data_IF_513004447597
#
_entry.id   IF_513004447597
#
_cell.length_a   1.000
_cell.length_b   1.000
_cell.length_c   1.000
_cell.angle_alpha   90.00
_cell.angle_beta   90.00
_cell.angle_gamma   90.00
#
_symmetry.space_group_name_H-M   'P 1'
#
loop_
_entity.id
_entity.type
_entity.pdbx_description
1 polymer ?
#
# COMPACT_ATOMS: atom_id res chain seq x y z
N UNK A 1 14.75 -16.94 -3.51
CA UNK A 1 13.30 -16.44 -4.31
C UNK A 1 12.40 -16.46 -4.10
N UNK A 2 11.72 -17.65 -3.80
CA UNK A 2 10.48 -17.79 -3.10
C UNK A 2 10.61 -16.85 -1.26
N UNK A 3 11.43 -16.69 -0.48
CA UNK A 3 11.29 -16.56 0.87
C UNK A 3 11.35 -14.90 0.12
N UNK A 4 12.03 -14.28 -0.10
CA UNK A 4 12.47 -12.44 -0.56
C UNK A 4 11.23 -12.40 -1.13
N UNK A 5 10.50 -13.00 -2.22
CA UNK A 5 9.32 -12.74 -2.38
C UNK A 5 8.04 -12.35 -1.62
N UNK A 6 7.89 -13.58 -0.96
CA UNK A 6 7.21 -13.16 0.50
C UNK A 6 7.46 -11.93 1.28
N UNK A 7 8.76 -11.86 1.92
CA UNK A 7 9.19 -11.17 2.70
C UNK A 7 9.16 -9.48 2.24
N UNK A 8 9.08 -9.43 0.86
CA UNK A 8 8.55 -8.07 0.28
C UNK A 8 7.37 -8.30 -0.06
N UNK A 9 6.13 -8.93 -0.02
CA UNK A 9 4.28 -8.60 0.33
C UNK A 9 4.27 -8.42 1.89
N UNK A 10 4.62 -9.02 2.82
CA UNK A 10 4.82 -8.95 4.08
C UNK A 10 5.08 -7.36 4.47
N UNK A 11 6.22 -6.93 4.18
CA UNK A 11 6.83 -5.63 4.23
C UNK A 11 5.73 -4.43 3.58
N UNK A 12 5.17 -4.76 2.30
CA UNK A 12 4.32 -3.99 1.89
C UNK A 12 2.91 -3.66 2.19
N UNK A 13 2.31 -5.09 3.42
CA UNK A 13 1.27 -5.20 3.91
C UNK A 13 1.35 -4.20 5.17
N UNK A 14 2.25 -4.81 6.02
CA UNK A 14 2.80 -3.59 7.15
C UNK A 14 3.03 -2.20 6.72
N UNK A 15 3.51 -1.60 5.72
CA UNK A 15 4.06 -0.52 5.53
C UNK A 15 2.23 0.27 5.12
N UNK A 16 1.52 -0.77 4.60
CA UNK A 16 0.05 -0.15 4.54
C UNK A 16 -0.41 0.13 5.58
N UNK A 17 -0.59 -1.16 6.41
CA UNK A 17 -1.42 -1.21 7.72
C UNK A 17 -0.73 0.22 9.14
N UNK A 18 0.28 0.62 8.52
CA UNK A 18 1.25 1.48 9.43
C UNK A 18 0.85 3.02 8.89
N UNK A 19 0.76 2.98 7.68
CA UNK A 19 0.15 4.09 7.13
C UNK A 19 -1.17 4.79 7.32
N UNK A 20 -1.92 3.70 7.02
CA UNK A 20 -2.93 3.86 7.09
C UNK A 20 -3.83 3.87 8.80
N UNK A 21 -3.14 3.21 9.74
CA UNK A 21 -3.64 4.03 10.87
C UNK A 21 -2.60 5.07 11.18
N UNK A 22 -1.81 5.44 10.77
CA UNK A 22 -1.28 6.68 11.28
C UNK A 22 -1.95 7.69 10.64
N UNK A 23 -2.75 7.49 9.44
CA UNK A 23 -3.73 8.34 8.69
C UNK A 23 -4.86 8.80 9.38
N UNK A 24 -5.55 7.32 10.44
CA UNK A 24 -6.34 7.18 10.75
C UNK A 24 -6.38 7.99 12.42
N UNK A 25 -4.46 8.03 12.83
CA UNK A 25 -5.30 8.68 14.20
C UNK A 25 -4.63 10.00 14.62
N UNK A 26 -4.07 10.41 13.04
CA UNK A 26 -3.93 12.20 13.33
C UNK A 26 -5.20 12.62 13.11
N UNK A 27 -4.67 14.10 13.74
CA UNK A 27 -5.51 15.05 13.98
C UNK A 27 -5.48 16.01 13.12
N UNK A 28 -3.98 16.20 12.28
CA UNK A 28 -3.83 17.43 10.80
C UNK A 28 -2.44 16.48 10.38
N UNK A 29 -2.92 17.01 8.84
CA UNK A 29 -2.38 16.93 8.14
C UNK A 29 -0.94 17.16 7.63
N UNK A 30 -0.58 17.04 6.72
CA UNK A 30 0.53 17.48 6.48
C UNK A 30 0.70 18.81 5.61
N UNK A 31 0.11 19.53 5.39
CA UNK A 31 -0.29 21.37 5.36
C UNK A 31 -0.90 21.87 6.10
N UNK A 32 -1.08 21.50 7.70
CA UNK A 32 -1.68 22.00 8.81
C UNK A 32 -3.17 22.10 9.37
N UNK A 33 -3.65 21.34 7.57
CA UNK A 33 -5.53 21.32 7.79
C UNK A 33 -5.66 20.24 8.73
N UNK A 34 -6.91 20.89 9.36
CA UNK A 34 -7.88 19.76 10.44
C UNK A 34 -8.17 18.44 9.65
N UNK A 35 -8.22 17.42 9.78
CA UNK A 35 -8.87 16.19 9.19
C UNK A 35 -10.35 15.89 9.70
N UNK A 36 -11.07 16.40 9.00
CA UNK A 36 -12.19 15.65 8.65
C UNK A 36 -12.21 14.28 8.49
N UNK A 37 -13.82 13.85 9.08
CA UNK A 37 -14.28 12.46 8.27
C UNK A 37 -14.07 12.46 7.31
N UNK A 38 -14.43 13.09 6.12
CA UNK A 38 -14.82 13.00 4.90
C UNK A 38 -13.19 12.99 4.24
N UNK A 39 -12.49 14.44 4.24
CA UNK A 39 -10.93 14.14 4.48
C UNK A 39 -10.32 12.97 5.02
N UNK A 40 -10.66 12.40 5.83
CA UNK A 40 -9.42 11.40 6.35
C UNK A 40 -9.86 9.73 5.42
N UNK A 41 -11.44 9.67 4.81
CA UNK A 41 -11.35 8.55 4.04
C UNK A 41 -11.07 8.93 2.71
N UNK A 42 -11.19 10.24 2.39
CA UNK A 42 -10.55 10.11 1.01
C UNK A 42 -8.77 10.10 0.95
N UNK A 43 -7.96 10.81 2.41
CA UNK A 43 -6.75 10.19 2.12
C UNK A 43 -6.17 8.44 2.58
N UNK A 44 -7.31 7.72 3.16
CA UNK A 44 -7.14 6.57 2.89
C UNK A 44 -8.09 5.94 1.62
N UNK A 45 -8.71 6.22 1.36
CA UNK A 45 -8.75 5.82 -0.53
C UNK A 45 -7.55 5.96 -1.53
N UNK A 46 -6.98 7.47 -1.39
CA UNK A 46 -5.98 7.52 -1.75
C UNK A 46 -4.92 6.71 -1.75
N UNK A 47 -4.54 6.43 -0.80
CA UNK A 47 -3.21 5.75 -0.01
C UNK A 47 -3.70 3.95 -0.48
N UNK A 48 -4.87 3.60 -1.00
CA UNK A 48 -5.50 2.77 -0.71
C UNK A 48 -5.11 2.47 -2.87
N UNK A 49 -5.80 3.13 -3.41
CA UNK A 49 -5.28 3.23 -4.97
C UNK A 49 -3.76 3.40 -4.85
N UNK A 50 -2.93 3.67 -4.60
CA UNK A 50 -1.54 3.70 -4.99
C UNK A 50 -0.69 2.26 -4.42
N UNK A 51 -1.56 1.61 -3.34
CA UNK A 51 -1.23 0.59 -2.71
C UNK A 51 -1.87 -0.88 -4.02
N UNK A 52 -3.35 -0.64 -4.48
CA UNK A 52 -3.65 -1.40 -5.42
C UNK A 52 -2.45 -1.14 -6.74
N UNK A 53 -2.16 -0.06 -7.09
CA UNK A 53 -1.33 0.09 -8.03
C UNK A 53 0.00 -0.82 -7.77
N UNK A 54 0.25 -0.60 -7.04
CA UNK A 54 1.86 -1.71 -6.62
C UNK A 54 1.74 -2.93 -6.28
N UNK A 55 0.64 -3.27 -5.84
CA UNK A 55 -0.06 -4.52 -5.95
C UNK A 55 -0.06 -5.74 -7.49
N UNK A 56 -0.73 -4.61 -8.79
CA UNK A 56 -0.52 -4.82 -9.68
C UNK A 56 0.45 -5.06 -10.41
N UNK A 57 1.21 -4.06 -9.66
CA UNK A 57 2.61 -4.39 -10.51
C UNK A 57 3.14 -5.73 -10.08
N UNK A 58 3.31 -6.04 -8.80
CA UNK A 58 3.85 -7.13 -8.35
C UNK A 58 2.79 -8.52 -9.19
N UNK A 59 1.98 -8.39 -8.88
CA UNK A 59 0.93 -9.55 -9.58
C UNK A 59 1.43 -9.68 -10.95
N UNK A 60 1.92 -8.84 -12.20
CA UNK A 60 2.51 -8.88 -13.17
C UNK A 60 3.98 -9.31 -13.03
N UNK A 61 4.63 -8.66 -12.41
CA UNK A 61 6.24 -9.45 -12.52
C UNK A 61 5.83 -10.76 -11.77
N UNK A 62 5.00 -11.23 -11.16
CA UNK A 62 4.58 -12.98 -10.27
C UNK A 62 4.41 -13.25 -11.96
N UNK A 63 3.85 -13.26 -12.26
CA UNK A 63 3.16 -13.72 -13.73
C UNK A 63 4.49 -13.96 -14.64
N UNK A 64 5.20 -13.00 -14.84
CA UNK A 64 6.36 -13.20 -15.41
C UNK A 64 7.36 -14.01 -15.07
N UNK A 65 7.72 -13.86 -13.86
CA UNK A 65 8.73 -14.96 -13.10
C UNK A 65 8.25 -16.30 -12.98
N UNK A 66 7.19 -16.92 -13.20
CA UNK A 66 6.31 -17.80 -12.87
C UNK A 66 6.03 -18.26 -14.97
N UNK A 67 6.99 -17.56 -15.93
CA UNK A 67 6.84 -18.49 -17.06
C UNK A 67 7.98 -19.16 -17.25
N UNK A 68 7.86 -20.49 -17.32
CA UNK A 68 8.47 -21.39 -17.95
C UNK A 68 9.89 -21.03 -18.76
N UNK A 69 10.41 -20.70 -18.72
CA UNK A 69 11.83 -20.32 -19.72
C UNK A 69 11.79 -21.51 -20.91
N UNK A 70 11.21 -21.56 -22.07
CA UNK A 70 11.04 -22.85 -22.80
C UNK A 70 12.49 -22.76 -23.61
#
# INVERSE_FOLDING_TARGET
MKKIWWAINVFWIVLFGGLATFIYLREVDGAGAVQTPELRWLSLALLGVVFILVAIIQLIFLFFLKKPKS
#
